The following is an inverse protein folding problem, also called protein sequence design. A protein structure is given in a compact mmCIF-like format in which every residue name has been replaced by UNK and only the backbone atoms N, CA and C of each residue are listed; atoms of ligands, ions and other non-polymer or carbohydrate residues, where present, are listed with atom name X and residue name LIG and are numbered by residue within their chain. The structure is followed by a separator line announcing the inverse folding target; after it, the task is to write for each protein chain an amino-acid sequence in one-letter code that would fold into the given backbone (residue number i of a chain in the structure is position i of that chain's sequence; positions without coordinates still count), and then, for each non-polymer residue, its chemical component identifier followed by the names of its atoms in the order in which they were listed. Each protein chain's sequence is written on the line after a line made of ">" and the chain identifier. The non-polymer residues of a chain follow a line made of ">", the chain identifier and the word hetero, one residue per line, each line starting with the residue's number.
data_IF_779451860878
#
_entry.id   IF_779451860878
#
_cell.length_a   1.000
_cell.length_b   1.000
_cell.length_c   1.000
_cell.angle_alpha   90.00
_cell.angle_beta   90.00
_cell.angle_gamma   90.00
#
_symmetry.space_group_name_H-M   'P 1'
#
loop_
_entity.id
_entity.type
_entity.pdbx_description
1 polymer ?
#
# COMPACT_ATOMS: atom_id res chain seq x y z
N UNK A 1 -22.57 2.14 41.14
CA UNK A 1 -22.88 3.42 41.42
C UNK A 1 -21.37 4.47 41.48
N UNK A 2 -21.54 5.54 40.33
CA UNK A 2 -20.25 6.61 40.78
C UNK A 2 -18.93 6.56 40.22
N UNK A 3 -18.70 6.50 39.18
CA UNK A 3 -17.29 7.32 38.83
C UNK A 3 -17.60 8.30 38.18
N UNK A 4 -18.03 9.52 38.29
CA UNK A 4 -17.91 11.17 37.77
C UNK A 4 -16.69 11.71 37.56
N UNK A 5 -16.16 11.74 36.33
CA UNK A 5 -14.69 12.52 36.24
C UNK A 5 -15.38 14.11 36.12
N UNK A 6 -14.00 14.51 36.26
CA UNK A 6 -14.05 15.87 37.04
C UNK A 6 -13.96 17.04 35.39
N UNK A 7 -15.19 17.61 35.70
CA UNK A 7 -15.17 19.03 34.36
C UNK A 7 -14.43 19.64 35.52
N UNK A 8 -13.18 20.26 34.16
CA UNK A 8 -12.57 21.06 34.57
C UNK A 8 -13.27 22.79 34.40
N UNK A 9 -13.26 23.11 35.62
CA UNK A 9 -13.50 24.76 35.42
C UNK A 9 -12.81 25.43 34.68
N UNK A 10 -12.81 25.82 33.59
CA UNK A 10 -12.16 27.16 33.03
C UNK A 10 -12.45 28.61 33.87
N UNK A 11 -11.63 29.19 34.50
CA UNK A 11 -11.17 29.95 35.44
C UNK A 11 -11.20 31.61 34.45
N UNK A 12 -12.19 31.98 34.15
CA UNK A 12 -12.41 33.44 33.57
C UNK A 12 -11.92 34.09 34.48
N UNK A 13 -10.63 34.83 34.53
CA UNK A 13 -10.55 35.77 35.64
C UNK A 13 -10.69 37.20 34.78
N UNK A 14 -11.87 37.91 35.66
CA UNK A 14 -12.37 39.26 35.79
C UNK A 14 -11.01 40.50 36.07
N UNK A 15 -11.08 41.34 35.22
CA UNK A 15 -10.55 42.92 35.57
C UNK A 15 -11.08 44.03 35.31
N UNK A 16 -11.60 44.93 35.82
CA UNK A 16 -12.36 45.94 35.28
C UNK A 16 -11.33 46.90 35.01
N UNK A 17 -12.10 48.12 34.26
CA UNK A 17 -11.83 49.42 34.29
C UNK A 17 -11.60 50.07 32.45
N UNK A 18 -12.84 50.44 31.81
CA UNK A 18 -12.75 51.68 31.62
C UNK A 18 -14.32 52.03 30.59
N UNK A 19 -14.48 53.29 30.09
CA UNK A 19 -16.43 53.15 29.76
C UNK A 19 -16.31 53.17 28.27
N UNK A 20 -15.68 51.73 27.56
CA UNK A 20 -16.10 51.82 25.91
C UNK A 20 -16.03 50.02 26.06
N UNK A 21 -17.35 49.88 24.98
CA UNK A 21 -17.44 48.30 24.76
C UNK A 21 -16.06 47.75 24.73
N UNK A 22 -15.61 47.06 25.19
CA UNK A 22 -14.45 45.71 25.17
C UNK A 22 -14.81 44.57 24.96
N UNK A 23 -14.32 43.58 24.18
CA UNK A 23 -14.30 42.40 24.23
C UNK A 23 -13.51 41.76 24.83
N UNK A 24 -14.35 40.63 25.18
CA UNK A 24 -13.07 39.89 26.74
C UNK A 24 -11.32 39.26 26.30
N UNK A 25 -10.97 39.39 27.41
CA UNK A 25 -9.09 39.02 27.16
C UNK A 25 -9.45 37.35 26.41
N UNK A 26 -9.28 37.77 25.18
CA UNK A 26 -8.43 36.20 24.86
C UNK A 26 -7.48 35.72 25.26
N UNK A 27 -7.20 34.09 25.14
CA UNK A 27 -5.81 33.90 25.22
C UNK A 27 -5.12 33.38 23.59
N UNK A 28 -4.75 34.38 22.87
CA UNK A 28 -4.04 34.31 21.86
C UNK A 28 -2.73 32.99 21.49
N UNK A 29 -3.07 32.98 20.14
CA UNK A 29 -1.97 31.82 19.35
C UNK A 29 -2.75 30.34 20.40
N UNK A 30 -3.72 30.20 20.66
CA UNK A 30 -4.41 28.61 20.83
C UNK A 30 -4.60 27.83 20.00
N UNK A 31 -4.23 26.30 20.03
CA UNK A 31 -5.02 25.33 19.26
C UNK A 31 -5.91 25.01 19.70
N UNK A 32 -6.72 24.76 18.62
CA UNK A 32 -8.36 24.41 18.78
C UNK A 32 -8.77 22.97 17.69
N UNK A 33 -9.99 22.72 17.89
CA UNK A 33 -10.45 21.91 17.23
C UNK A 33 -11.09 22.23 16.16
N UNK A 34 -11.16 21.60 14.63
CA UNK A 34 -11.96 22.48 13.65
C UNK A 34 -13.22 22.64 13.94
N UNK A 35 -14.32 22.70 14.96
CA UNK A 35 -15.41 22.93 15.01
C UNK A 35 -15.36 24.01 16.19
N UNK A 36 -14.40 24.46 16.23
CA UNK A 36 -14.48 25.70 17.75
C UNK A 36 -14.97 26.42 17.77
N UNK A 37 -15.88 27.02 18.46
CA UNK A 37 -16.79 28.30 18.44
C UNK A 37 -16.03 29.28 19.83
N UNK A 38 -16.57 30.44 19.27
CA UNK A 38 -15.72 31.34 19.93
C UNK A 38 -17.16 31.95 20.72
N UNK A 39 -16.97 32.69 21.86
CA UNK A 39 -17.49 33.12 22.74
C UNK A 39 -17.34 34.42 22.77
N UNK A 40 -17.42 35.51 22.18
CA UNK A 40 -17.55 37.80 22.44
C UNK A 40 -18.36 37.83 23.73
N UNK A 41 -17.62 38.23 24.54
CA UNK A 41 -18.33 38.88 25.41
C UNK A 41 -17.98 40.81 26.10
N UNK A 42 -19.30 40.64 25.35
CA UNK A 42 -19.05 42.63 25.58
C UNK A 42 -19.69 43.38 27.03
N UNK A 43 -19.02 44.50 27.53
CA UNK A 43 -19.71 45.22 28.76
C UNK A 43 -20.50 45.76 28.16
N UNK A 44 -21.29 45.95 27.56
CA UNK A 44 -22.52 46.50 27.11
C UNK A 44 -23.42 45.71 26.18
N UNK A 45 -25.07 45.97 26.40
CA UNK A 45 -25.70 44.99 25.38
C UNK A 45 -25.57 45.54 23.66
N UNK A 46 -24.88 44.27 22.97
CA UNK A 46 -24.90 44.71 21.74
C UNK A 46 -26.09 44.55 20.66
N UNK A 47 -25.89 45.70 19.84
CA UNK A 47 -26.77 45.93 18.75
C UNK A 47 -26.66 44.69 17.44
N UNK A 48 -27.04 44.15 17.55
CA UNK A 48 -27.36 42.84 16.59
C UNK A 48 -27.25 42.85 15.55
N UNK A 49 -27.09 43.78 14.90
CA UNK A 49 -27.69 44.19 13.11
C UNK A 49 -26.38 43.60 12.38
N UNK A 50 -26.88 44.15 11.31
CA UNK A 50 -25.63 43.67 9.71
C UNK A 50 -23.89 44.43 9.80
N UNK A 51 -24.19 45.91 10.60
CA UNK A 51 -23.26 45.85 10.18
C UNK A 51 -22.77 45.72 11.76
N UNK A 52 -22.92 45.24 13.01
CA UNK A 52 -22.16 44.62 13.94
C UNK A 52 -21.84 43.43 13.68
N UNK A 53 -22.57 42.64 12.68
CA UNK A 53 -22.09 41.22 11.79
C UNK A 53 -20.88 41.19 10.87
N UNK A 54 -20.74 42.69 10.23
CA UNK A 54 -19.57 42.99 9.42
C UNK A 54 -18.34 43.07 9.92
N UNK A 55 -18.74 43.66 11.14
CA UNK A 55 -17.43 43.83 12.53
C UNK A 55 -16.99 42.93 13.21
N UNK A 56 -17.34 41.43 12.79
CA UNK A 56 -17.05 40.58 13.30
C UNK A 56 -16.93 39.20 12.31
N UNK A 57 -15.06 38.65 11.75
CA UNK A 57 -15.01 38.24 10.90
C UNK A 57 -13.91 37.16 11.52
N UNK A 58 -13.78 35.88 10.87
CA UNK A 58 -12.65 35.30 10.49
C UNK A 58 -12.01 35.24 9.30
N UNK A 59 -10.49 35.46 9.35
CA UNK A 59 -9.70 35.42 7.83
C UNK A 59 -8.62 34.14 8.38
N UNK A 60 -8.32 33.42 6.91
CA UNK A 60 -7.36 32.68 7.18
C UNK A 60 -5.88 33.81 7.38
N UNK A 61 -4.68 33.27 6.70
CA UNK A 61 -2.95 34.13 7.30
C UNK A 61 -3.16 34.91 6.01
N UNK A 62 -4.01 34.49 4.71
CA UNK A 62 -3.85 35.03 3.46
C UNK A 62 -4.88 36.33 3.17
N UNK A 63 -5.46 36.56 4.20
CA UNK A 63 -6.66 37.80 4.34
C UNK A 63 -7.97 37.66 3.85
N UNK A 64 -7.89 35.76 3.42
CA UNK A 64 -8.98 35.74 2.93
C UNK A 64 -10.52 35.32 4.26
N UNK A 65 -11.92 36.05 3.94
CA UNK A 65 -12.78 35.54 4.71
C UNK A 65 -13.11 34.16 4.53
N UNK A 66 -13.28 33.83 5.54
CA UNK A 66 -14.24 32.39 6.51
C UNK A 66 -15.30 32.65 6.66
N UNK A 67 -16.38 31.46 6.32
CA UNK A 67 -18.23 31.48 5.76
C UNK A 67 -18.01 31.06 7.34
N UNK A 68 -17.95 31.71 8.93
CA UNK A 68 -18.53 31.52 10.05
C UNK A 68 -20.34 31.92 10.32
N UNK A 69 -21.00 30.76 11.39
CA UNK A 69 -21.87 31.25 11.89
C UNK A 69 -21.58 32.52 12.90
N UNK A 70 -22.62 33.18 12.71
CA UNK A 70 -22.59 34.65 14.10
C UNK A 70 -24.36 34.54 14.64
N UNK A 71 -24.24 34.38 16.04
CA UNK A 71 -25.39 34.59 16.59
C UNK A 71 -25.45 35.22 18.25
N UNK A 72 -26.45 35.89 18.52
CA UNK A 72 -26.45 36.54 19.76
C UNK A 72 -26.96 35.84 20.85
N UNK A 73 -26.31 35.99 22.38
CA UNK A 73 -25.94 34.91 23.43
C UNK A 73 -27.51 35.24 24.30
N UNK A 74 -28.28 34.98 24.94
CA UNK A 74 -29.19 34.85 25.61
C UNK A 74 -29.20 36.24 26.63
N UNK A 75 -27.86 36.34 27.13
CA UNK A 75 -27.47 37.55 27.83
C UNK A 75 -27.59 39.20 26.83
N UNK A 76 -27.74 39.29 25.83
CA UNK A 76 -27.72 40.19 24.96
C UNK A 76 -26.42 40.98 24.77
N UNK A 77 -25.54 40.35 25.86
CA UNK A 77 -24.37 40.91 25.86
C UNK A 77 -23.25 40.11 25.42
N UNK A 78 -23.33 38.85 24.71
CA UNK A 78 -22.43 37.61 24.63
C UNK A 78 -22.65 37.53 22.75
N UNK A 79 -21.44 37.74 22.05
CA UNK A 79 -21.52 37.13 20.74
C UNK A 79 -21.19 36.04 20.59
N UNK A 80 -21.61 34.62 20.01
CA UNK A 80 -21.00 33.28 19.64
C UNK A 80 -20.95 33.16 18.17
N UNK A 81 -19.65 33.09 17.78
CA UNK A 81 -19.30 32.78 16.18
C UNK A 81 -18.92 31.04 16.21
N UNK A 82 -19.37 30.39 15.59
CA UNK A 82 -19.42 29.45 15.18
C UNK A 82 -18.56 29.25 13.44
N UNK A 83 -17.76 28.05 13.73
CA UNK A 83 -17.13 27.47 12.50
C UNK A 83 -18.21 27.25 12.03
N UNK A 84 -16.89 27.08 10.47
CA UNK A 84 -18.06 26.99 9.21
C UNK A 84 -18.71 25.69 9.21
N UNK A 85 -19.86 25.25 8.22
CA UNK A 85 -20.35 23.99 8.55
C UNK A 85 -19.31 22.39 8.09
N UNK A 86 -18.34 22.83 7.05
CA UNK A 86 -17.15 21.83 6.75
C UNK A 86 -16.11 21.89 8.44
N UNK A 87 -16.50 22.63 9.05
CA UNK A 87 -15.44 23.13 9.96
C UNK A 87 -14.49 24.08 9.28
N UNK A 88 -13.21 24.39 10.12
CA UNK A 88 -12.08 25.24 9.82
C UNK A 88 -11.03 23.84 9.09
N UNK A 89 -10.19 24.13 7.99
CA UNK A 89 -9.44 23.60 7.62
C UNK A 89 -8.30 22.97 8.57
N UNK A 90 -7.86 21.63 8.92
CA UNK A 90 -7.25 21.05 9.76
C UNK A 90 -5.60 21.37 9.89
N UNK A 91 -4.65 22.20 10.78
CA UNK A 91 -3.40 21.91 10.45
C UNK A 91 -2.94 23.55 10.00
N UNK A 92 -4.28 24.53 9.56
CA UNK A 92 -4.11 26.11 9.03
C UNK A 92 -3.98 26.53 10.34
N UNK A 93 -3.87 27.96 10.06
CA UNK A 93 -3.68 29.28 11.28
C UNK A 93 -5.03 30.03 10.48
N UNK A 94 -5.96 30.83 11.51
CA UNK A 94 -7.22 31.73 11.50
C UNK A 94 -6.73 32.57 12.36
N UNK A 95 -7.04 33.92 12.28
CA UNK A 95 -7.61 35.08 12.80
C UNK A 95 -9.08 35.78 13.20
N UNK A 96 -9.48 35.13 14.20
CA UNK A 96 -11.14 36.24 14.60
C UNK A 96 -10.65 37.36 14.68
N UNK A 97 -11.48 38.54 14.09
CA UNK A 97 -11.11 39.68 14.27
C UNK A 97 -12.59 41.00 14.57
N UNK A 98 -12.45 41.15 15.50
CA UNK A 98 -13.70 42.11 15.90
C UNK A 98 -13.35 43.50 15.84
N UNK A 99 -13.94 44.29 15.29
CA UNK A 99 -13.43 45.42 14.75
C UNK A 99 -14.20 46.96 15.10
N UNK A 100 -14.23 47.43 14.90
CA UNK A 100 -15.10 48.69 15.58
C UNK A 100 -16.40 48.79 15.12
N UNK A 101 -16.58 48.53 14.31
CA UNK A 101 -18.24 47.76 13.74
C UNK A 101 -19.05 47.73 14.69
N UNK A 102 -18.27 46.67 15.24
CA UNK A 102 -18.99 46.14 16.38
C UNK A 102 -19.20 47.21 17.30
N UNK A 103 -20.87 47.26 18.19
CA UNK A 103 -21.73 48.83 18.57
C UNK A 103 -22.88 48.07 19.66
N UNK A 104 -22.90 48.89 20.63
CA UNK A 104 -23.41 48.62 21.72
C UNK A 104 -25.18 49.32 21.36
N UNK A 105 -26.00 48.57 22.02
CA UNK A 105 -27.37 49.72 21.22
C UNK A 105 -27.70 50.76 21.55
N UNK A 106 -26.58 51.78 22.54
CA UNK A 106 -26.36 52.74 23.02
C UNK A 106 -25.69 54.09 21.80
N UNK A 107 -25.60 52.91 20.49
CA UNK A 107 -24.52 53.17 19.80
C UNK A 107 -22.75 53.20 19.94
N UNK A 108 -22.12 53.25 21.11
CA UNK A 108 -20.98 52.48 21.35
C UNK A 108 -19.98 52.10 20.91
N UNK A 109 -18.97 52.25 19.79
CA UNK A 109 -18.40 51.38 18.92
C UNK A 109 -17.34 50.78 19.94
N UNK A 110 -16.60 49.82 19.36
CA UNK A 110 -15.08 49.32 19.63
C UNK A 110 -13.90 50.68 19.24
N UNK A 111 -13.56 50.44 20.51
CA UNK A 111 -12.38 52.10 20.36
C UNK A 111 -11.17 51.34 19.32
N UNK A 112 -10.60 49.87 19.71
CA UNK A 112 -9.75 49.37 19.02
C UNK A 112 -10.38 47.97 18.55
N UNK A 113 -9.49 47.49 17.09
CA UNK A 113 -9.89 46.12 16.59
C UNK A 113 -8.92 45.33 17.44
N UNK A 114 -9.73 44.16 17.72
CA UNK A 114 -9.26 43.15 18.50
C UNK A 114 -8.93 42.04 17.68
N UNK A 115 -7.75 41.33 17.61
CA UNK A 115 -7.30 40.21 16.73
C UNK A 115 -7.09 38.89 17.68
N UNK A 116 -7.61 37.36 17.26
CA UNK A 116 -7.57 36.60 18.11
C UNK A 116 -6.78 35.39 16.83
N UNK A 117 -5.61 35.35 17.07
CA UNK A 117 -4.98 34.25 16.39
C UNK A 117 -4.85 32.89 16.93
N UNK A 118 -5.48 32.00 16.23
CA UNK A 118 -5.37 30.64 16.66
C UNK A 118 -5.10 29.54 15.46
N UNK A 119 -4.80 27.84 16.16
CA UNK A 119 -4.49 27.52 15.00
C UNK A 119 -5.43 26.06 15.28
N UNK A 120 -5.75 25.15 14.02
CA UNK A 120 -6.27 24.21 14.25
C UNK A 120 -5.38 22.92 14.06
N UNK A 121 -5.76 21.80 15.36
CA UNK A 121 -5.23 20.90 15.24
C UNK A 121 -4.91 20.05 14.18
N UNK A 122 -3.24 19.60 13.68
CA UNK A 122 -3.28 18.39 12.48
C UNK A 122 -4.36 17.53 12.85
N UNK A 123 -4.28 16.47 11.61
CA UNK A 123 -5.43 15.49 11.97
C UNK A 123 -4.02 14.12 11.70
N UNK A 124 -4.22 13.94 12.95
CA UNK A 124 -2.85 12.83 13.34
C UNK A 124 -3.36 11.37 13.24
N UNK A 125 -4.69 11.85 13.18
CA UNK A 125 -4.92 10.69 12.97
C UNK A 125 -5.60 9.26 11.94
N UNK A 126 -5.47 10.36 10.98
CA UNK A 126 -5.28 10.07 9.17
C UNK A 126 -4.21 9.36 8.91
N UNK A 127 -3.28 9.91 9.47
CA UNK A 127 -1.85 9.12 9.19
C UNK A 127 -1.14 7.85 10.39
N UNK A 128 -1.50 7.60 11.14
CA UNK A 128 -0.97 6.57 11.81
C UNK A 128 -1.63 5.60 11.01
N UNK A 129 -0.30 4.46 11.03
CA UNK A 129 -0.40 3.12 10.46
C UNK A 129 -0.17 2.16 11.71
N UNK A 130 -1.90 1.30 11.12
CA UNK A 130 -1.65 0.53 12.47
C UNK A 130 -1.47 -1.30 11.43
N UNK A 131 -0.45 -2.29 11.88
CA UNK A 131 -0.56 -3.57 11.62
C UNK A 131 -0.93 -4.61 12.78
N UNK A 132 -1.75 -5.39 12.11
CA UNK A 132 -2.76 -6.23 12.69
C UNK A 132 -1.84 -6.85 13.30
N UNK A 133 -0.61 -7.78 12.46
CA UNK A 133 0.08 -8.83 13.24
C UNK A 133 1.07 -8.53 13.96
N UNK A 134 1.32 -8.58 15.05
CA UNK A 134 2.37 -8.00 15.91
C UNK A 134 3.42 -8.17 15.60
N UNK A 135 4.00 -9.62 15.07
CA UNK A 135 5.03 -9.92 13.91
C UNK A 135 5.83 -9.09 13.44
N UNK A 136 4.67 -9.03 12.51
CA UNK A 136 4.83 -7.51 11.10
C UNK A 136 4.97 -6.10 11.90
N UNK A 137 4.58 -5.74 13.12
CA UNK A 137 4.49 -4.43 13.39
C UNK A 137 5.94 -4.27 14.28
N UNK A 138 6.50 -5.27 14.58
CA UNK A 138 7.61 -5.25 15.44
C UNK A 138 8.77 -5.62 14.13
N UNK A 139 8.87 -6.04 13.42
CA UNK A 139 9.70 -6.05 12.00
C UNK A 139 9.78 -4.21 11.66
N UNK A 140 8.68 -3.71 11.20
CA UNK A 140 8.83 -2.28 11.04
C UNK A 140 8.93 -1.72 11.86
N UNK A 141 8.54 -1.60 13.39
CA UNK A 141 9.12 -0.83 13.79
C UNK A 141 11.27 -0.66 14.26
N UNK A 142 11.63 -1.98 14.13
CA UNK A 142 12.85 -2.44 13.82
C UNK A 142 13.64 -1.40 12.90
N UNK A 143 12.65 -1.36 11.62
CA UNK A 143 13.82 -1.03 10.79
C UNK A 143 13.42 0.65 10.85
N UNK A 144 12.16 1.35 11.53
CA UNK A 144 12.16 2.88 11.87
C UNK A 144 12.79 2.90 12.85
N UNK A 145 13.50 2.14 13.59
CA UNK A 145 13.82 2.53 15.02
C UNK A 145 13.07 2.97 16.01
N UNK A 146 11.61 2.50 16.19
CA UNK A 146 10.78 3.65 16.73
C UNK A 146 10.23 1.79 17.25
N UNK A 147 10.71 1.61 18.71
CA UNK A 147 10.16 0.76 19.82
C UNK A 147 8.34 0.92 20.49
N UNK A 148 8.54 2.16 20.36
CA UNK A 148 6.91 2.56 20.94
C UNK A 148 6.25 4.14 20.00
N UNK A 149 5.26 4.08 20.80
CA UNK A 149 4.05 4.89 20.20
C UNK A 149 3.75 4.21 19.16
N UNK A 150 3.13 5.33 18.50
CA UNK A 150 2.37 5.18 17.64
C UNK A 150 3.09 5.34 15.79
N UNK A 151 2.97 4.57 15.00
CA UNK A 151 3.62 4.69 13.72
C UNK A 151 2.85 5.71 12.50
N UNK A 152 3.68 6.43 12.11
CA UNK A 152 2.70 7.58 11.23
C UNK A 152 3.69 7.27 9.81
N UNK A 153 2.20 7.29 8.79
CA UNK A 153 2.72 7.04 7.39
C UNK A 153 4.58 8.08 7.32
N UNK A 154 4.68 8.75 7.72
CA UNK A 154 6.02 9.83 7.25
C UNK A 154 7.19 8.45 8.27
N UNK A 155 7.23 7.73 9.47
CA UNK A 155 7.82 7.31 9.61
C UNK A 155 7.78 5.74 8.78
N UNK A 156 6.84 5.58 7.88
CA UNK A 156 7.54 4.27 7.12
C UNK A 156 7.57 4.65 5.45
N UNK A 157 7.49 5.64 5.42
CA UNK A 157 7.30 6.31 3.65
C UNK A 157 8.71 6.28 2.92
N UNK A 158 9.66 6.01 3.20
CA UNK A 158 11.12 5.65 3.12
C UNK A 158 11.77 3.78 2.63
N UNK A 159 10.77 3.05 3.44
CA UNK A 159 10.81 2.12 3.67
C UNK A 159 10.61 1.40 2.01
N UNK A 160 11.68 1.30 1.02
CA UNK A 160 11.90 0.34 0.04
C UNK A 160 11.98 -0.80 -0.27
N UNK A 161 12.61 -1.96 0.94
CA UNK A 161 12.53 -3.03 0.52
C UNK A 161 12.30 -3.65 2.37
N UNK A 162 11.10 -5.01 2.18
CA UNK A 162 11.04 -5.09 3.45
C UNK A 162 11.53 -6.35 3.12
N UNK A 163 12.19 -7.38 4.54
CA UNK A 163 12.09 -8.88 4.43
C UNK A 163 11.77 -9.59 5.89
N UNK A 164 10.79 -10.42 5.55
CA UNK A 164 10.46 -10.97 7.19
C UNK A 164 10.34 -12.68 6.15
N UNK A 165 11.33 -13.25 6.13
CA UNK A 165 11.20 -14.49 6.04
C UNK A 165 10.87 -15.13 7.08
N UNK A 166 9.87 -16.29 6.75
CA UNK A 166 9.77 -17.46 8.23
C UNK A 166 9.10 -16.41 9.77
N UNK A 167 8.49 -15.64 9.82
CA UNK A 167 8.08 -14.72 10.73
C UNK A 167 6.76 -14.80 11.37
N UNK A 168 6.46 -16.09 10.71
CA UNK A 168 5.19 -16.64 11.43
C UNK A 168 3.78 -15.61 11.11
N UNK A 169 3.99 -15.01 10.20
CA UNK A 169 2.74 -13.82 9.57
C UNK A 169 1.99 -14.48 9.46
N UNK A 170 0.10 -14.18 9.66
CA UNK A 170 -0.91 -14.50 8.75
C UNK A 170 -1.69 -13.28 8.48
N UNK A 171 -1.50 -12.13 8.83
CA UNK A 171 -2.61 -10.85 8.48
C UNK A 171 -0.99 -9.35 8.13
N UNK A 172 -1.23 -9.44 7.27
CA UNK A 172 -0.14 -8.37 6.60
C UNK A 172 -1.23 -6.51 6.30
N UNK A 173 -2.34 -6.65 7.02
CA UNK A 173 -2.57 -5.69 6.84
C UNK A 173 -2.07 -4.81 7.48
N UNK A 174 -2.01 -2.82 6.75
CA UNK A 174 -0.75 -1.97 7.17
C UNK A 174 0.29 -2.42 6.22
N UNK A 175 0.63 -3.20 5.67
CA UNK A 175 1.79 -3.18 4.26
C UNK A 175 1.07 -2.37 3.28
N UNK A 176 -0.06 -1.76 2.87
CA UNK A 176 -0.92 -1.08 2.00
C UNK A 176 0.28 0.47 2.05
N UNK A 177 0.53 0.97 3.18
CA UNK A 177 0.72 1.99 3.84
C UNK A 177 2.16 2.05 2.97
N UNK A 178 3.04 1.21 3.16
CA UNK A 178 4.48 1.04 2.42
C UNK A 178 4.54 1.62 0.86
N UNK A 179 3.48 2.16 0.44
CA UNK A 179 3.02 2.72 -0.45
C UNK A 179 4.91 3.32 -1.51
N UNK A 180 6.00 3.30 -1.48
CA UNK A 180 7.27 3.33 -1.84
C UNK A 180 8.04 1.91 -2.12
N UNK A 181 7.42 0.99 -1.69
CA UNK A 181 8.04 -0.73 -1.63
C UNK A 181 8.20 -0.59 -2.58
N UNK A 182 9.15 -1.56 -2.99
CA UNK A 182 10.29 -1.94 -4.33
C UNK A 182 10.31 -3.55 -4.54
N UNK A 183 10.75 -3.75 -2.85
CA UNK A 183 10.94 -4.96 -2.85
C UNK A 183 10.25 -5.82 -2.10
N UNK A 184 9.46 -6.74 -1.53
CA UNK A 184 8.63 -7.50 -0.75
C UNK A 184 9.02 -8.90 -0.76
N UNK A 185 9.87 -9.17 0.56
CA UNK A 185 10.28 -10.66 0.31
C UNK A 185 9.02 -11.24 2.02
N UNK A 186 8.52 -12.33 1.62
CA UNK A 186 7.47 -13.33 2.83
C UNK A 186 7.39 -14.48 2.86
N UNK A 187 8.42 -15.28 2.73
CA UNK A 187 9.14 -15.82 2.28
C UNK A 187 8.52 -16.74 3.66
N UNK A 188 7.72 -18.19 3.42
CA UNK A 188 7.77 -18.93 4.60
C UNK A 188 6.72 -18.71 5.95
N UNK A 189 5.92 -17.99 5.53
CA UNK A 189 4.70 -17.17 6.75
C UNK A 189 3.76 -18.16 6.21
N UNK A 190 2.50 -17.84 7.01
CA UNK A 190 0.92 -18.20 6.95
C UNK A 190 -0.32 -17.51 6.05
N UNK A 191 0.30 -16.55 4.83
CA UNK A 191 -0.36 -15.65 4.68
C UNK A 191 -1.29 -16.26 3.73
N UNK A 192 -2.38 -16.17 3.55
CA UNK A 192 -3.58 -16.38 2.56
C UNK A 192 -4.39 -15.45 2.02
N UNK A 193 -4.21 -13.68 2.71
CA UNK A 193 -5.06 -12.85 2.00
C UNK A 193 -3.83 -11.65 1.68
N UNK A 194 -3.79 -11.18 0.29
CA UNK A 194 -2.82 -10.39 -0.39
C UNK A 194 -3.41 -9.37 -0.80
N UNK A 195 -5.06 -9.31 -0.34
CA UNK A 195 -5.56 -8.58 -1.15
C UNK A 195 -5.17 -6.77 -0.68
N UNK A 196 -4.33 -6.46 0.33
CA UNK A 196 -3.36 -5.26 0.87
C UNK A 196 -2.49 -4.86 -0.31
N UNK A 197 -1.86 -5.71 -0.56
CA UNK A 197 -0.92 -5.42 -1.62
C UNK A 197 -1.06 -4.52 -3.48
N UNK A 198 -2.48 -4.57 -3.29
CA UNK A 198 -3.20 -3.76 -4.55
C UNK A 198 -2.56 -2.80 -5.63
N UNK A 199 -2.41 -2.00 -4.34
CA UNK A 199 -1.94 -0.65 -4.49
C UNK A 199 -0.58 -0.28 -4.49
N UNK A 200 0.62 -1.23 -4.46
CA UNK A 200 1.64 -1.04 -4.35
C UNK A 200 2.71 -1.53 -5.36
N UNK A 201 2.00 -0.59 -6.28
CA UNK A 201 2.49 -0.67 -7.70
C UNK A 201 3.97 -0.12 -8.07
N UNK A 202 4.76 -0.06 -6.93
CA UNK A 202 6.15 0.36 -7.07
C UNK A 202 6.90 -0.99 -6.89
N UNK A 203 6.23 -2.02 -6.70
CA UNK A 203 6.74 -3.55 -6.02
C UNK A 203 7.87 -3.68 -7.67
N UNK A 204 9.07 -4.09 -7.78
CA UNK A 204 9.56 -4.90 -8.66
C UNK A 204 9.53 -6.38 -8.15
N UNK A 205 10.08 -7.09 -7.09
CA UNK A 205 10.09 -8.30 -6.67
C UNK A 205 9.43 -8.44 -5.51
N UNK A 206 8.64 -9.62 -5.54
CA UNK A 206 8.01 -10.32 -4.44
C UNK A 206 7.82 -11.46 -4.33
N UNK A 207 8.32 -12.11 -3.08
CA UNK A 207 8.23 -13.27 -2.65
C UNK A 207 7.23 -13.27 -1.58
N UNK A 208 6.87 -14.23 -1.94
CA UNK A 208 5.21 -15.13 -0.95
C UNK A 208 5.53 -16.37 -1.24
N UNK A 209 6.56 -17.10 -1.47
CA UNK A 209 6.81 -18.27 -1.22
C UNK A 209 6.90 -19.28 -0.05
N UNK A 210 6.25 -20.19 0.35
CA UNK A 210 6.21 -21.17 1.04
C UNK A 210 4.53 -20.45 2.12
N UNK A 211 3.49 -20.44 1.53
CA UNK A 211 2.50 -19.31 2.17
C UNK A 211 1.08 -20.30 2.05
N UNK A 212 0.21 -19.85 2.07
CA UNK A 212 -1.43 -20.28 2.49
C UNK A 212 -2.04 -19.95 1.08
N UNK A 213 -1.35 -19.12 0.18
CA UNK A 213 -2.32 -18.22 -1.04
C UNK A 213 -3.28 -18.83 -2.24
N UNK A 214 -4.13 -19.04 -2.68
CA UNK A 214 -4.83 -19.75 -3.79
C UNK A 214 -5.63 -18.38 -4.23
N UNK A 215 -5.90 -17.36 -4.09
CA UNK A 215 -6.49 -16.12 -4.91
C UNK A 215 -5.33 -15.30 -4.96
N UNK A 216 -4.68 -14.73 -6.20
CA UNK A 216 -3.42 -13.96 -6.75
C UNK A 216 -4.25 -12.85 -7.54
N UNK A 217 -5.68 -12.48 -7.57
CA UNK A 217 -6.38 -11.78 -8.16
C UNK A 217 -5.89 -10.66 -8.01
N UNK A 218 -5.21 -10.11 -6.56
CA UNK A 218 -4.71 -8.80 -6.47
C UNK A 218 -3.57 -8.19 -6.93
N UNK A 219 -2.74 -9.07 -7.56
CA UNK A 219 -1.55 -8.77 -8.48
C UNK A 219 -1.71 -8.09 -9.66
N UNK A 220 -3.07 -8.32 -10.26
CA UNK A 220 -2.96 -7.83 -11.74
C UNK A 220 -2.60 -6.81 -12.02
N UNK A 221 -2.65 -5.45 -10.99
CA UNK A 221 -2.09 -4.15 -11.48
C UNK A 221 -0.60 -3.75 -11.04
N UNK A 222 -0.24 -4.83 -10.27
CA UNK A 222 1.58 -4.86 -10.01
C UNK A 222 2.60 -4.96 -11.19
N UNK A 223 2.01 -4.47 -12.85
CA UNK A 223 2.54 -3.87 -13.62
C UNK A 223 4.32 -3.88 -13.87
N UNK A 224 5.04 -3.20 -12.59
CA UNK A 224 6.37 -3.10 -12.37
C UNK A 224 7.18 -4.18 -12.00
N UNK A 225 6.34 -5.19 -11.48
CA UNK A 225 6.57 -6.89 -11.61
C UNK A 225 7.74 -7.55 -12.03
N UNK A 226 9.22 -7.58 -11.47
CA UNK A 226 9.79 -8.28 -12.47
C UNK A 226 10.54 -9.69 -12.29
N UNK A 227 10.18 -9.89 -11.00
CA UNK A 227 10.70 -11.34 -10.35
C UNK A 227 9.05 -11.44 -9.29
N UNK A 228 8.81 -12.33 -9.28
CA UNK A 228 7.57 -13.18 -9.11
C UNK A 228 7.77 -14.45 -8.44
N UNK A 229 7.83 -14.48 -6.70
CA UNK A 229 8.08 -15.88 -6.39
C UNK A 229 6.83 -16.52 -5.57
N UNK A 230 6.00 -17.47 -6.29
CA UNK A 230 4.95 -18.07 -5.59
C UNK A 230 4.82 -19.36 -5.21
N UNK A 231 6.08 -20.09 -4.78
CA UNK A 231 6.28 -21.45 -5.13
C UNK A 231 5.75 -21.94 -3.87
N UNK A 232 4.97 -23.39 -3.44
CA UNK A 232 4.64 -23.94 -2.58
C UNK A 232 3.21 -22.95 -1.64
N UNK A 233 2.28 -22.85 -2.67
CA UNK A 233 1.32 -22.36 -2.26
C UNK A 233 0.05 -23.06 -2.57
N UNK A 234 -1.04 -22.87 -2.87
CA UNK A 234 -2.14 -23.26 -3.31
C UNK A 234 -3.16 -22.79 -4.41
N UNK A 235 -2.12 -22.36 -5.69
CA UNK A 235 -2.61 -21.61 -6.66
C UNK A 235 -2.86 -22.04 -7.94
N UNK A 236 -4.20 -21.97 -8.48
CA UNK A 236 -4.72 -23.07 -9.40
C UNK A 236 -4.68 -22.15 -10.85
N UNK A 237 -5.78 -20.84 -10.69
CA UNK A 237 -5.91 -19.48 -11.29
C UNK A 237 -4.35 -18.55 -11.30
N UNK A 238 -3.99 -18.31 -12.80
CA UNK A 238 -2.86 -17.57 -12.93
C UNK A 238 -3.36 -16.44 -13.64
N UNK A 239 -4.81 -16.18 -13.88
CA UNK A 239 -5.13 -15.32 -14.80
C UNK A 239 -4.70 -13.34 -14.61
N UNK A 240 -4.46 -13.32 -13.44
CA UNK A 240 -4.24 -12.13 -12.88
C UNK A 240 -2.48 -12.10 -13.57
N UNK A 241 -1.83 -12.94 -13.81
CA UNK A 241 -0.42 -12.83 -14.25
C UNK A 241 -0.68 -12.21 -15.85
N UNK A 242 -1.69 -12.33 -16.22
CA UNK A 242 -1.49 -11.92 -17.93
C UNK A 242 -0.79 -10.85 -18.50
N UNK A 243 -0.90 -9.53 -17.54
CA UNK A 243 -0.53 -8.01 -18.06
C UNK A 243 1.16 -7.50 -17.37
N UNK A 244 1.42 -9.19 -16.58
CA UNK A 244 2.73 -8.18 -15.86
C UNK A 244 3.97 -8.89 -16.77
N UNK A 245 3.93 -7.82 -18.06
CA UNK A 245 4.96 -7.99 -19.05
C UNK A 245 6.11 -7.46 -18.42
N UNK A 246 6.72 -6.95 -17.26
CA UNK A 246 8.19 -7.12 -17.38
C UNK A 246 8.70 -8.01 -16.39
N UNK A 247 7.61 -8.79 -16.20
CA UNK A 247 8.35 -9.97 -15.63
C UNK A 247 9.83 -10.68 -16.46
N UNK A 248 10.57 -11.42 -15.41
CA UNK A 248 11.67 -11.81 -15.98
C UNK A 248 12.21 -13.34 -15.04
N UNK A 249 11.82 -13.16 -13.89
CA UNK A 249 11.62 -14.41 -13.49
C UNK A 249 10.38 -14.89 -12.19
N UNK A 250 10.03 -16.18 -13.12
CA UNK A 250 8.58 -16.42 -12.90
C UNK A 250 8.41 -17.62 -11.55
N UNK A 251 8.54 -17.98 -10.61
CA UNK A 251 8.58 -19.24 -9.98
C UNK A 251 7.12 -19.61 -9.24
N UNK A 252 6.22 -20.77 -10.05
CA UNK A 252 5.04 -21.15 -9.44
C UNK A 252 5.47 -22.48 -8.85
N UNK A 253 6.42 -23.13 -8.95
CA UNK A 253 6.78 -24.08 -8.34
C UNK A 253 5.39 -25.13 -7.02
N UNK A 254 5.26 -26.12 -7.46
CA UNK A 254 4.33 -27.07 -6.32
C UNK A 254 3.12 -25.87 -5.85
N UNK A 255 2.33 -25.68 -6.67
CA UNK A 255 0.97 -25.44 -7.09
C UNK A 255 0.12 -26.50 -7.64
N UNK A 256 -1.19 -25.73 -7.62
CA UNK A 256 -2.26 -26.59 -8.45
C UNK A 256 -2.68 -26.03 -9.95
N UNK A 257 -1.42 -25.55 -10.52
CA UNK A 257 -1.90 -24.78 -11.92
C UNK A 257 -2.03 -26.14 -12.96
N UNK A 258 -2.82 -25.92 -14.31
CA UNK A 258 -3.27 -26.90 -15.05
C UNK A 258 -3.00 -25.95 -16.35
N UNK A 259 -3.32 -24.77 -16.74
CA UNK A 259 -3.45 -24.09 -17.38
C UNK A 259 -2.82 -22.31 -17.67
N UNK A 260 -1.74 -22.53 -18.44
CA UNK A 260 -0.33 -21.95 -18.74
C UNK A 260 -0.85 -20.77 -19.89
N UNK A 261 -1.66 -20.89 -20.15
CA UNK A 261 -2.36 -20.28 -21.69
C UNK A 261 -1.82 -18.41 -21.49
N UNK A 262 -2.19 -17.89 -20.47
CA UNK A 262 -1.49 -16.68 -20.32
C UNK A 262 -0.72 -16.25 -19.73
N UNK A 263 0.66 -16.99 -19.66
CA UNK A 263 2.05 -16.91 -20.00
C UNK A 263 2.37 -16.67 -21.90
N UNK A 264 1.42 -16.78 -22.33
CA UNK A 264 1.58 -16.24 -23.73
C UNK A 264 1.99 -14.39 -23.74
N UNK A 265 3.01 -13.95 -24.11
CA UNK A 265 3.06 -12.69 -24.54
C UNK A 265 3.94 -12.20 -23.47
N UNK A 266 4.34 -12.73 -22.28
CA UNK A 266 4.92 -12.41 -21.34
C UNK A 266 6.59 -12.99 -22.14
N UNK A 267 6.90 -11.86 -22.94
CA UNK A 267 8.20 -12.05 -23.95
C UNK A 267 9.53 -11.59 -22.85
N UNK A 268 9.56 -11.30 -22.03
CA UNK A 268 10.70 -10.92 -21.36
C UNK A 268 11.39 -11.56 -20.07
N UNK A 269 10.40 -12.80 -19.90
CA UNK A 269 10.51 -14.14 -19.06
C UNK A 269 12.00 -14.64 -19.74
N UNK A 270 12.70 -14.72 -18.92
CA UNK A 270 14.03 -15.59 -18.69
C UNK A 270 14.21 -17.01 -17.82
N UNK A 271 13.68 -16.79 -16.44
CA UNK A 271 13.75 -18.08 -15.43
C UNK A 271 12.41 -18.39 -15.33
N UNK A 272 12.25 -19.52 -15.71
CA UNK A 272 10.38 -19.71 -15.04
C UNK A 272 10.61 -21.16 -14.56
N UNK A 273 9.87 -21.52 -13.46
CA UNK A 273 9.74 -22.79 -12.61
C UNK A 273 8.39 -22.74 -12.75
N UNK A 274 7.81 -23.91 -12.94
CA UNK A 274 6.11 -25.01 -13.69
C UNK A 274 6.76 -26.41 -12.49
N UNK A 275 7.93 -26.60 -11.76
CA UNK A 275 7.62 -27.74 -11.12
C UNK A 275 6.55 -27.89 -10.36
N UNK A 276 6.29 -29.63 -10.26
CA UNK A 276 5.36 -29.98 -9.27
C UNK A 276 3.95 -29.35 -9.56
N UNK A 277 3.32 -29.39 -10.39
CA UNK A 277 2.14 -28.85 -10.99
C UNK A 277 1.26 -29.97 -12.01
N UNK A 278 0.50 -29.51 -12.96
CA UNK A 278 -0.55 -29.96 -13.06
C UNK A 278 -0.70 -30.29 -14.86
N UNK A 279 0.75 -29.47 -15.13
CA UNK A 279 0.69 -28.82 -16.45
C UNK A 279 0.63 -30.13 -17.66
N UNK A 280 -0.31 -30.58 -18.63
CA UNK A 280 -0.21 -30.97 -19.51
C UNK A 280 0.10 -30.28 -21.22
N UNK A 281 -0.63 -29.27 -21.10
CA UNK A 281 -0.36 -28.50 -22.54
C UNK A 281 0.73 -27.20 -22.10
N UNK A 282 1.65 -26.87 -22.86
CA UNK A 282 2.89 -25.47 -23.18
C UNK A 282 2.85 -25.04 -24.20
N UNK A 283 2.09 -25.16 -25.11
CA UNK A 283 2.07 -24.10 -26.26
C UNK A 283 2.08 -22.78 -25.82
N UNK A 284 1.65 -22.41 -24.41
CA UNK A 284 2.20 -20.91 -24.19
C UNK A 284 3.35 -20.38 -24.22
N UNK A 285 4.63 -21.89 -23.83
CA UNK A 285 6.16 -21.24 -24.08
C UNK A 285 6.31 -21.15 -25.47
N UNK A 286 5.29 -21.21 -26.66
CA UNK A 286 5.77 -20.66 -27.97
C UNK A 286 6.25 -19.64 -28.20
N UNK A 287 7.58 -18.92 -28.74
CA UNK A 287 7.99 -17.49 -29.19
C UNK A 287 8.45 -16.91 -27.38
N UNK A 288 8.37 -17.65 -26.89
CA UNK A 288 9.01 -16.85 -25.46
C UNK A 288 10.44 -16.79 -25.75
N UNK A 289 11.24 -15.97 -27.13
CA UNK A 289 12.14 -16.38 -27.15
C UNK A 289 13.63 -15.78 -26.38
N UNK A 290 13.28 -15.61 -25.14
CA UNK A 290 14.31 -14.72 -24.06
C UNK A 290 14.42 -15.78 -22.92
N UNK A 291 13.71 -16.97 -22.66
CA UNK A 291 14.15 -18.02 -21.78
C UNK A 291 15.52 -18.49 -21.91
N UNK A 292 15.78 -18.70 -20.54
CA UNK A 292 16.78 -19.19 -20.66
C UNK A 292 17.02 -20.59 -19.56
N UNK A 293 16.35 -20.56 -18.86
CA UNK A 293 16.09 -21.35 -17.54
C UNK A 293 14.87 -21.92 -17.57
N UNK A 294 14.05 -23.12 -17.94
CA UNK A 294 12.71 -23.53 -17.65
C UNK A 294 12.44 -25.04 -16.61
N UNK A 295 12.43 -25.31 -15.75
CA UNK A 295 12.12 -26.12 -15.13
C UNK A 295 10.60 -26.41 -15.27
N UNK A 296 10.02 -27.64 -15.73
CA UNK A 296 8.96 -28.29 -15.47
C UNK A 296 9.01 -29.46 -15.07
N UNK A 297 9.36 -29.73 -14.14
CA UNK A 297 9.49 -31.60 -14.06
C UNK A 297 8.53 -31.85 -12.89
N UNK A 298 8.45 -32.84 -13.21
CA UNK A 298 6.85 -33.53 -12.13
C UNK A 298 5.56 -32.78 -12.57
N UNK A 299 5.16 -33.16 -13.87
CA UNK A 299 3.76 -32.51 -14.95
C UNK A 299 3.65 -33.64 -15.58
N UNK A 300 2.67 -33.30 -16.56
CA UNK A 300 1.65 -34.15 -17.32
C UNK A 300 2.23 -33.95 -19.06
N UNK A 301 3.22 -33.20 -19.21
CA UNK A 301 3.71 -32.52 -20.47
C UNK A 301 3.96 -34.06 -21.20
N UNK A 302 3.43 -33.97 -22.59
CA UNK A 302 3.63 -35.26 -23.83
C UNK A 302 4.25 -34.37 -25.00
N UNK A 303 3.62 -33.30 -25.50
CA UNK A 303 3.77 -32.41 -26.54
C UNK A 303 4.79 -31.25 -25.99
N UNK A 304 6.08 -31.39 -26.85
CA UNK A 304 7.18 -30.44 -26.31
C UNK A 304 7.50 -29.48 -27.25
N UNK A 305 6.66 -29.51 -28.53
CA UNK A 305 6.61 -29.37 -29.70
C UNK A 305 6.89 -27.38 -29.66
N UNK A 306 6.15 -26.88 -28.67
CA UNK A 306 6.19 -25.26 -28.51
C UNK A 306 7.86 -24.34 -28.04
N UNK A 307 8.47 -25.89 -27.48
CA UNK A 307 10.14 -25.30 -27.37
C UNK A 307 10.92 -25.00 -28.89
N UNK A 308 10.39 -25.67 -29.45
CA UNK A 308 11.08 -25.47 -31.23
C UNK A 308 11.17 -23.93 -31.43
N UNK A 309 12.11 -23.45 -31.27
CA UNK A 309 13.23 -22.30 -31.42
C UNK A 309 13.65 -21.21 -30.47
N UNK A 310 13.59 -21.91 -29.15
CA UNK A 310 13.93 -21.44 -28.07
C UNK A 310 15.31 -21.13 -27.93
N UNK A 311 16.42 -21.05 -28.94
CA UNK A 311 17.64 -21.11 -28.78
C UNK A 311 18.38 -20.51 -27.19
N UNK A 312 17.39 -19.34 -26.78
CA UNK A 312 18.41 -18.95 -25.40
C UNK A 312 18.49 -20.13 -24.69
N UNK A 313 17.49 -21.07 -24.17
CA UNK A 313 17.86 -22.05 -23.44
C UNK A 313 19.14 -22.69 -22.86
N UNK A 314 19.65 -22.51 -21.93
CA UNK A 314 20.81 -23.04 -21.00
C UNK A 314 20.45 -24.52 -20.19
N UNK A 315 19.53 -24.24 -19.65
CA UNK A 315 19.25 -25.41 -18.71
C UNK A 315 17.31 -25.67 -19.08
N UNK A 316 17.30 -27.07 -18.89
CA UNK A 316 15.74 -27.41 -18.84
C UNK A 316 15.75 -28.62 -18.25
N UNK A 317 14.48 -28.89 -17.45
CA UNK A 317 14.38 -29.96 -16.62
C UNK A 317 12.67 -30.22 -17.07
N UNK A 318 12.92 -31.98 -17.59
CA UNK A 318 11.49 -31.86 -17.84
C UNK A 318 11.61 -33.26 -17.08
N UNK A 319 12.01 -33.84 -15.97
CA UNK A 319 11.97 -34.77 -15.68
C UNK A 319 10.80 -35.01 -15.31
N UNK A 320 10.27 -36.98 -14.92
CA UNK A 320 9.31 -37.27 -14.41
C UNK A 320 7.95 -36.18 -15.21
N UNK A 321 7.92 -36.71 -16.69
CA UNK A 321 6.76 -36.21 -17.71
C UNK A 321 6.15 -37.54 -18.42
N UNK A 322 5.44 -37.53 -19.72
CA UNK A 322 4.88 -38.46 -20.38
C UNK A 322 5.79 -37.83 -21.70
N UNK A 323 6.22 -37.60 -21.74
CA UNK A 323 7.19 -37.31 -23.52
C UNK A 323 8.06 -38.59 -23.56
N UNK A 324 7.67 -38.88 -24.95
CA UNK A 324 8.24 -39.65 -25.74
C UNK A 324 8.76 -38.65 -27.17
N UNK A 325 8.19 -38.21 -27.73
CA UNK A 325 9.10 -37.39 -29.05
C UNK A 325 9.67 -36.07 -28.49
N UNK A 326 11.35 -36.51 -28.64
CA UNK A 326 12.45 -34.94 -28.38
C UNK A 326 12.89 -34.71 -29.38
N UNK A 327 12.67 -34.91 -30.68
CA UNK A 327 13.42 -34.70 -31.57
C UNK A 327 13.53 -32.83 -32.19
N UNK A 328 12.64 -32.09 -30.83
CA UNK A 328 12.44 -30.46 -31.30
C UNK A 328 13.34 -30.38 -30.69
N UNK A 329 14.05 -31.04 -29.55
CA UNK A 329 15.30 -30.46 -28.64
C UNK A 329 16.66 -30.53 -29.25
N UNK A 330 16.47 -31.17 -30.27
CA UNK A 330 17.96 -31.31 -31.03
C UNK A 330 18.37 -30.13 -32.25
N UNK A 331 17.70 -29.02 -31.92
CA UNK A 331 17.59 -27.67 -32.52
C UNK A 331 17.97 -26.77 -31.60
N UNK A 332 17.98 -26.63 -29.85
CA UNK A 332 18.48 -26.12 -28.95
C UNK A 332 19.53 -26.26 -28.54
N UNK A 333 20.88 -25.93 -29.45
CA UNK A 333 22.13 -26.01 -29.33
C UNK A 333 23.03 -25.14 -28.20
N UNK A 334 21.76 -24.55 -27.60
CA UNK A 334 22.35 -23.52 -26.42
C UNK A 334 22.22 -24.26 -25.21
N UNK A 335 21.61 -25.21 -25.47
CA UNK A 335 21.43 -26.00 -24.14
C UNK A 335 22.80 -26.58 -23.42
N UNK A 336 23.30 -26.04 -22.01
CA UNK A 336 24.05 -27.20 -21.28
C UNK A 336 23.81 -28.02 -20.20
N UNK A 337 22.68 -27.89 -19.58
CA UNK A 337 22.23 -29.15 -18.73
C UNK A 337 20.64 -29.13 -19.40
N UNK A 338 20.32 -30.72 -19.34
CA UNK A 338 19.24 -31.03 -20.12
C UNK A 338 18.75 -32.40 -19.02
N UNK A 339 17.97 -32.33 -18.05
CA UNK A 339 16.81 -33.85 -17.69
C UNK A 339 16.06 -34.29 -18.19
N UNK A 340 15.98 -35.30 -17.87
CA UNK A 340 14.78 -36.09 -18.98
C UNK A 340 14.81 -37.09 -18.38
N UNK A 341 15.20 -37.51 -17.18
CA UNK A 341 14.26 -38.86 -16.55
C UNK A 341 13.17 -39.40 -16.43
N UNK A 342 12.60 -40.33 -16.31
CA UNK A 342 10.98 -41.17 -16.17
C UNK A 342 10.51 -40.17 -16.77
N UNK A 343 10.89 -40.05 -18.21
CA UNK A 343 9.99 -39.89 -19.46
C UNK A 343 10.03 -41.33 -20.60
N UNK A 344 9.02 -41.42 -21.56
CA UNK A 344 8.69 -42.86 -22.68
C UNK A 344 10.21 -42.64 -23.84
N UNK A 345 11.01 -41.95 -23.98
CA UNK A 345 12.36 -41.65 -24.55
C UNK A 345 12.64 -43.40 -24.63
N UNK A 346 12.60 -43.64 -26.34
CA UNK A 346 13.13 -44.89 -26.91
C UNK A 346 14.80 -44.45 -26.61
N UNK A 347 15.88 -45.57 -26.57
CA UNK A 347 16.83 -45.40 -26.57
C UNK A 347 18.03 -45.28 -27.69
N UNK A 348 17.36 -45.42 -28.79
CA UNK A 348 17.24 -44.72 -30.48
C UNK A 348 17.49 -43.11 -30.15
N UNK A 349 16.49 -42.41 -29.30
CA UNK A 349 15.95 -41.14 -29.33
C UNK A 349 16.93 -40.58 -28.57
N UNK A 350 17.53 -40.91 -27.43
CA UNK A 350 18.47 -40.88 -26.40
C UNK A 350 19.97 -40.73 -27.22
N UNK A 351 20.32 -41.60 -28.14
CA UNK A 351 21.40 -41.49 -28.95
C UNK A 351 21.45 -40.69 -29.71
N UNK A 352 20.41 -40.41 -30.49
CA UNK A 352 20.14 -39.03 -31.73
C UNK A 352 20.38 -37.91 -30.78
N UNK A 353 19.84 -37.88 -30.09
CA UNK A 353 19.66 -36.52 -28.61
C UNK A 353 21.15 -35.94 -28.29
N UNK A 354 21.87 -37.15 -27.99
CA UNK A 354 23.19 -36.93 -27.18
C UNK A 354 24.11 -36.45 -28.62
N UNK A 355 24.22 -36.74 -29.84
CA UNK A 355 25.09 -36.70 -30.52
C UNK A 355 24.21 -35.08 -31.25
N UNK A 356 23.35 -34.81 -31.25
CA UNK A 356 22.62 -33.96 -31.74
C UNK A 356 23.37 -32.65 -30.91
N UNK A 357 23.43 -32.74 -29.85
CA UNK A 357 23.56 -32.23 -28.44
C UNK A 357 25.20 -32.63 -27.58
N UNK A 358 25.98 -32.39 -28.57
CA UNK A 358 27.24 -33.24 -27.74
C UNK A 358 27.71 -32.67 -26.83
N UNK A 359 27.90 -31.01 -26.25
CA UNK A 359 28.22 -29.69 -25.38
C UNK A 359 27.13 -29.95 -23.76
N UNK A 360 26.29 -30.29 -24.36
CA UNK A 360 24.95 -30.56 -23.03
C UNK A 360 25.21 -31.77 -22.04
N UNK A 361 25.08 -31.78 -21.09
CA UNK A 361 24.97 -32.69 -20.07
C UNK A 361 23.71 -33.07 -19.80
N UNK A 362 23.14 -33.91 -20.40
CA UNK A 362 22.10 -34.59 -20.92
C UNK A 362 21.70 -35.59 -19.23
N UNK A 363 21.16 -36.03 -18.96
CA UNK A 363 20.67 -36.60 -17.56
C UNK A 363 19.21 -37.69 -17.66
N UNK A 364 19.15 -39.14 -17.78
CA UNK A 364 17.87 -39.54 -17.64
C UNK A 364 17.87 -40.73 -16.92
N UNK A 365 18.35 -40.20 -15.58
CA UNK A 365 17.56 -40.41 -14.56
C UNK A 365 17.63 -39.63 -13.17
N UNK A 366 16.99 -39.72 -12.50
CA UNK A 366 16.64 -39.01 -11.16
C UNK A 366 17.87 -39.05 -10.37
N UNK A 367 18.46 -37.55 -10.41
CA UNK A 367 19.47 -37.20 -9.41
C UNK A 367 19.15 -36.70 -7.86
N UNK A 368 18.08 -36.92 -7.55
CA UNK A 368 17.41 -36.91 -6.62
C UNK A 368 17.25 -38.18 -5.42
N UNK A 369 17.47 -38.13 -4.00
CA UNK A 369 17.47 -39.22 -3.10
C UNK A 369 15.96 -38.89 -2.56
#
# INVERSE_FOLDING_TARGET
>A
MKNKFITGILISTFLLLAPSVKAANFTDNQTVDSNKTWTIKFTDEVRFDNTTKEGITVTDTKGATINIGIQLGQDSKTVIVTAPESGYTKGESYILNVGSKAHSIKGKALKNEYKLHFNIKKDTNNNIVTFKDANLEQEIRTIINKPTGDIYKSDVENIKELDIELGGIQDISGIESLTNLQKLDLYGNKISDITVLKDLTNLQELNLGYNKINDITTLKNLTNLQKLDLYVNQISDISALKDLTNLKTLDLEDNLISNISILEGLYNLKILDLDYNKISNISALKGLYNLQNISAYKNQISDISALKGLYNLKTLDLTDNQISDINVLKGLYNLRTLYLGDNQISDTDKQLLQNALSNCTIKYIRDYK
#
